data_IF_223993273579
#
_entry.id   IF_223993273579
#
_cell.length_a   1.000
_cell.length_b   1.000
_cell.length_c   1.000
_cell.angle_alpha   90.00
_cell.angle_beta   90.00
_cell.angle_gamma   90.00
#
_symmetry.space_group_name_H-M   'P 1'
#
loop_
_entity.id
_entity.type
_entity.pdbx_description
1 polymer ?
#
# COMPACT_ATOMS: atom_id res chain seq x y z
N UNK A 1 0.06 23.70 -0.09
CA UNK A 1 0.33 22.10 -0.88
C UNK A 1 1.36 21.61 -0.05
N UNK A 2 1.36 20.96 1.32
CA UNK A 2 2.12 20.54 2.10
C UNK A 2 1.29 19.14 2.75
N UNK A 3 1.70 17.95 2.15
CA UNK A 3 1.84 16.79 2.99
C UNK A 3 1.57 15.44 1.99
N UNK A 4 1.56 15.43 0.76
CA UNK A 4 1.11 14.14 -0.12
C UNK A 4 2.42 13.22 -0.11
N UNK A 5 3.48 13.88 -0.16
CA UNK A 5 4.76 12.80 -0.73
C UNK A 5 5.64 11.71 0.84
N UNK A 6 5.05 11.52 1.94
CA UNK A 6 5.65 11.38 2.96
C UNK A 6 5.27 9.69 3.23
N UNK A 7 4.80 9.65 2.45
CA UNK A 7 4.57 7.75 2.87
C UNK A 7 5.41 6.86 2.04
N UNK A 8 5.90 7.41 0.42
CA UNK A 8 6.39 6.74 -0.59
C UNK A 8 8.23 6.69 -0.26
N UNK A 9 8.52 8.16 0.16
CA UNK A 9 9.70 8.40 0.50
C UNK A 9 10.21 7.63 1.87
N UNK A 10 9.18 7.79 2.92
CA UNK A 10 9.81 6.73 3.97
C UNK A 10 9.44 5.12 3.82
N UNK A 11 8.95 4.55 2.75
CA UNK A 11 8.96 3.54 2.21
C UNK A 11 10.25 2.84 1.39
N UNK A 12 10.60 4.05 0.82
CA UNK A 12 11.94 3.42 -0.51
C UNK A 12 13.09 2.87 0.35
N UNK A 13 13.40 3.20 2.03
CA UNK A 13 14.58 3.11 2.74
C UNK A 13 14.30 2.18 3.70
N UNK A 14 13.23 1.37 3.60
CA UNK A 14 12.91 0.32 4.49
C UNK A 14 13.70 -1.03 3.65
N UNK A 15 13.55 -2.41 4.57
CA UNK A 15 13.70 -3.53 4.06
C UNK A 15 12.74 -4.43 3.43
N UNK A 16 13.10 -5.33 3.14
CA UNK A 16 12.32 -6.27 2.57
C UNK A 16 11.54 -6.97 3.05
N UNK A 17 11.31 -7.22 4.89
CA UNK A 17 10.34 -7.90 5.68
C UNK A 17 9.51 -6.79 6.16
N UNK A 18 10.08 -5.77 6.16
CA UNK A 18 9.08 -4.41 6.64
C UNK A 18 8.44 -4.02 5.46
N UNK A 19 8.58 -4.31 4.15
CA UNK A 19 7.83 -4.33 3.25
C UNK A 19 6.48 -5.10 3.11
N UNK A 20 7.39 -6.32 3.57
CA UNK A 20 6.00 -7.66 2.95
C UNK A 20 5.42 -7.55 4.23
N UNK A 21 5.74 -7.22 5.92
CA UNK A 21 4.72 -7.13 6.65
C UNK A 21 3.51 -5.63 6.88
N UNK A 22 4.04 -4.74 6.16
CA UNK A 22 3.29 -3.45 5.65
C UNK A 22 2.39 -3.70 4.38
N UNK A 23 2.81 -4.90 3.16
CA UNK A 23 2.03 -5.40 2.44
C UNK A 23 0.70 -5.65 2.95
N UNK A 24 1.55 -6.75 3.99
CA UNK A 24 -0.27 -7.34 4.62
C UNK A 24 -0.63 -6.88 5.22
N UNK A 25 -0.08 -6.17 6.28
CA UNK A 25 -1.19 -4.95 6.92
C UNK A 25 -2.08 -4.24 6.09
N UNK A 26 -1.82 -3.47 4.77
CA UNK A 26 -2.55 -2.72 4.11
C UNK A 26 -3.38 -3.64 2.93
N UNK A 27 -3.57 -5.09 2.61
CA UNK A 27 -3.96 -5.64 2.41
C UNK A 27 -5.40 -6.32 2.81
N UNK A 28 -5.26 -6.40 3.92
CA UNK A 28 -5.84 -6.37 5.30
C UNK A 28 -7.01 -5.22 5.08
N UNK A 29 -6.73 -3.63 5.25
CA UNK A 29 -7.20 -2.79 5.07
C UNK A 29 -8.05 -2.79 3.88
N UNK A 30 -7.45 -2.77 2.70
CA UNK A 30 -7.90 -3.19 1.66
C UNK A 30 -9.49 -4.07 1.49
N UNK A 31 -9.20 -5.57 2.30
CA UNK A 31 -9.97 -6.22 2.64
C UNK A 31 -11.14 -5.25 3.05
N UNK A 32 -11.23 -5.17 4.09
CA UNK A 32 -12.01 -4.13 5.20
C UNK A 32 -12.84 -3.37 4.22
N UNK A 33 -11.86 -2.45 3.32
CA UNK A 33 -13.00 -1.38 3.01
C UNK A 33 -13.64 -1.93 1.57
N UNK A 34 -13.38 -3.42 1.17
CA UNK A 34 -14.10 -4.31 0.14
C UNK A 34 -15.64 -4.37 1.09
N UNK A 35 -15.18 -4.64 1.62
CA UNK A 35 -16.61 -5.37 3.06
C UNK A 35 -17.39 -4.02 2.83
N UNK A 36 -17.28 -2.83 3.31
CA UNK A 36 -18.03 -1.49 3.57
C UNK A 36 -18.16 -1.44 2.23
N UNK A 37 -17.71 -1.47 1.10
CA UNK A 37 -18.12 -0.86 -0.10
C UNK A 37 -18.97 -2.07 -0.46
N UNK A 38 -19.22 -3.14 -0.04
CA UNK A 38 -20.47 -3.92 -0.11
C UNK A 38 -21.72 -3.76 0.67
N UNK A 39 -21.16 -2.68 1.51
CA UNK A 39 -22.74 -2.15 2.21
C UNK A 39 -23.41 -0.55 1.41
N UNK A 40 -22.38 -0.49 0.60
CA UNK A 40 -22.43 0.85 0.68
C UNK A 40 -22.05 2.44 1.36
N UNK A 41 -21.15 2.04 1.71
CA UNK A 41 -20.64 2.90 2.89
C UNK A 41 -20.05 3.84 2.32
N UNK A 42 -20.68 5.17 2.96
CA UNK A 42 -20.28 6.47 1.96
C UNK A 42 -19.11 6.74 2.00
N UNK A 43 -18.47 6.97 0.99
CA UNK A 43 -16.67 7.22 0.92
C UNK A 43 -15.90 6.15 0.90
N UNK A 44 -16.64 4.78 1.47
CA UNK A 44 -15.55 3.93 0.77
C UNK A 44 -15.07 3.19 -0.37
N UNK A 45 -15.57 3.55 -1.02
CA UNK A 45 -15.25 3.82 -2.71
C UNK A 45 -13.71 4.52 -2.73
N UNK A 46 -13.77 6.04 -2.25
CA UNK A 46 -12.56 7.23 -2.56
C UNK A 46 -11.26 6.28 -1.97
N UNK A 47 -11.77 5.66 -0.21
CA UNK A 47 -10.54 5.04 0.28
C UNK A 47 -10.32 3.49 -0.59
N UNK A 48 -10.97 3.31 -0.50
CA UNK A 48 -11.04 1.76 -1.63
C UNK A 48 -9.79 1.97 -2.31
N UNK A 49 -10.06 3.10 -3.42
CA UNK A 49 -9.00 3.25 -4.43
C UNK A 49 -7.81 3.85 -4.16
N UNK A 50 -7.43 4.75 -3.24
CA UNK A 50 -6.67 5.31 -2.84
C UNK A 50 -5.34 3.86 -2.00
N UNK A 51 -6.23 3.06 -1.04
CA UNK A 51 -5.69 1.86 -0.33
C UNK A 51 -4.81 0.99 -1.40
N UNK A 52 -5.80 0.92 -2.68
CA UNK A 52 -5.27 -0.34 -3.97
C UNK A 52 -4.21 0.42 -4.57
N UNK A 53 -3.71 1.67 -4.74
CA UNK A 53 -3.10 2.23 -5.23
C UNK A 53 -1.82 2.18 -4.21
N UNK A 54 -1.81 2.52 -2.95
CA UNK A 54 -0.89 2.47 -1.93
C UNK A 54 0.08 0.86 -2.29
N UNK A 55 -1.09 -0.44 -2.30
CA UNK A 55 -0.39 -1.68 -2.07
C UNK A 55 0.20 -1.79 -3.51
N UNK A 56 -0.44 -1.35 -4.44
CA UNK A 56 -0.03 -1.30 -5.70
C UNK A 56 1.68 -0.98 -5.80
N UNK A 57 2.48 0.31 -4.87
CA UNK A 57 3.26 1.13 -5.13
C UNK A 57 3.95 -0.13 -3.99
N UNK A 58 3.61 -0.50 -2.99
CA UNK A 58 4.96 -1.36 -1.96
C UNK A 58 4.90 -2.18 -2.76
N UNK A 59 4.32 -2.99 -3.59
CA UNK A 59 4.67 -4.00 -4.11
C UNK A 59 5.47 -4.33 -5.41
N UNK A 60 5.50 -2.65 -6.11
CA UNK A 60 6.53 -2.52 -6.64
C UNK A 60 7.79 -2.20 -6.10
N UNK A 61 7.76 -1.35 -5.16
CA UNK A 61 9.17 -1.18 -4.28
C UNK A 61 9.82 -2.57 -3.86
N UNK A 62 9.00 -3.55 -3.07
CA UNK A 62 9.20 -4.95 -2.93
C UNK A 62 10.04 -5.63 -4.34
N UNK A 63 9.51 -5.12 -5.16
CA UNK A 63 10.18 -6.09 -6.81
C UNK A 63 11.63 -5.22 -6.81
N UNK A 64 11.72 -4.02 -7.18
CA UNK A 64 12.79 -3.22 -7.06
C UNK A 64 13.67 -4.05 -5.80
N UNK A 65 13.39 -3.99 -4.85
CA UNK A 65 14.24 -4.23 -3.80
C UNK A 65 14.77 -5.76 -4.19
N UNK A 66 13.85 -6.90 -4.15
CA UNK A 66 14.27 -8.47 -4.79
C UNK A 66 15.40 -8.53 -5.84
N UNK A 67 14.81 -7.37 -6.95
CA UNK A 67 15.72 -7.46 -8.12
C UNK A 67 16.82 -7.18 -7.66
N UNK A 68 17.25 -6.00 -7.17
CA UNK A 68 18.71 -5.24 -6.78
C UNK A 68 19.29 -5.93 -5.82
N UNK A 69 18.97 -7.27 -4.91
CA UNK A 69 19.83 -8.32 -4.44
C UNK A 69 20.14 -9.44 -5.45
N UNK A 70 19.47 -9.26 -6.39
CA UNK A 70 19.64 -10.46 -7.82
C UNK A 70 20.72 -10.20 -8.63
N UNK A 71 20.98 -9.16 -8.98
CA UNK A 71 22.02 -8.30 -9.85
C UNK A 71 23.49 -8.40 -8.75
#
# INVERSE_FOLDING_TARGET
>A
MSKVNSFLTSSRGQDELWLKAEIAKRYDRLCTLRFDLGFGKVGALKEFRIARRELSQLWTLLGEKVTAHKA
#
